data_IF_627273115121
#
_entry.id   IF_627273115121
#
_cell.length_a   1.000
_cell.length_b   1.000
_cell.length_c   1.000
_cell.angle_alpha   90.00
_cell.angle_beta   90.00
_cell.angle_gamma   90.00
#
_symmetry.space_group_name_H-M   'P 1'
#
loop_
_entity.id
_entity.type
_entity.pdbx_description
1 polymer ?
#
# COMPACT_ATOMS: atom_id res chain seq x y z
N UNK A 1 -9.41 10.14 -21.32
CA UNK A 1 -9.92 8.82 -21.27
C UNK A 1 -11.41 8.76 -21.21
N UNK A 2 -12.20 7.58 -22.66
CA UNK A 2 -13.27 6.83 -22.79
C UNK A 2 -13.54 6.28 -21.92
N UNK A 3 -14.68 6.42 -20.93
CA UNK A 3 -15.16 5.69 -19.84
C UNK A 3 -15.41 4.03 -19.99
N UNK A 4 -15.61 3.40 -21.30
CA UNK A 4 -15.31 2.20 -21.95
C UNK A 4 -13.50 1.80 -21.48
N UNK A 5 -12.75 2.53 -21.57
CA UNK A 5 -11.18 2.53 -21.29
C UNK A 5 -10.87 2.07 -19.79
N UNK A 6 -11.55 3.15 -19.17
CA UNK A 6 -11.41 2.92 -17.41
C UNK A 6 -12.16 1.91 -17.12
N UNK A 7 -12.97 1.56 -17.49
CA UNK A 7 -14.03 0.12 -16.94
C UNK A 7 -13.17 -0.82 -17.19
N UNK A 8 -12.40 -1.12 -18.29
CA UNK A 8 -11.25 -2.59 -19.04
C UNK A 8 -10.06 -2.53 -18.14
N UNK A 9 -9.52 -1.28 -18.19
CA UNK A 9 -8.30 -0.95 -16.89
C UNK A 9 -8.53 -1.20 -15.17
N UNK A 10 -10.10 -0.73 -15.07
CA UNK A 10 -10.70 -1.40 -13.86
C UNK A 10 -10.75 -2.97 -13.35
N UNK A 11 -11.37 -3.78 -14.87
CA UNK A 11 -11.87 -5.52 -14.72
C UNK A 11 -10.11 -5.93 -15.17
N UNK A 12 -9.12 -4.97 -15.53
CA UNK A 12 -8.10 -6.03 -15.59
C UNK A 12 -7.31 -5.51 -14.27
N UNK A 13 -7.09 -4.57 -13.70
CA UNK A 13 -6.77 -4.76 -12.24
C UNK A 13 -6.87 -5.61 -11.05
N UNK A 14 -8.53 -6.11 -11.26
CA UNK A 14 -8.93 -6.79 -10.00
C UNK A 14 -8.74 -7.88 -10.41
N UNK A 15 -8.80 -8.40 -11.84
CA UNK A 15 -8.14 -10.11 -12.30
C UNK A 15 -6.72 -10.01 -11.58
N UNK A 16 -6.28 -9.18 -11.96
CA UNK A 16 -4.51 -9.28 -11.83
C UNK A 16 -3.97 -9.40 -10.22
N UNK A 17 -4.93 -8.04 -9.79
CA UNK A 17 -4.84 -8.47 -8.40
C UNK A 17 -5.22 -9.64 -7.65
N UNK A 18 -6.38 -10.40 -8.02
CA UNK A 18 -6.64 -11.61 -7.52
C UNK A 18 -6.05 -12.83 -7.91
N UNK A 19 -5.19 -12.75 -9.16
CA UNK A 19 -4.49 -13.74 -9.36
C UNK A 19 -3.23 -13.67 -8.44
N UNK A 20 -2.63 -12.16 -8.31
CA UNK A 20 -1.50 -12.19 -7.03
C UNK A 20 -1.55 -12.43 -5.83
N UNK A 21 -2.70 -12.24 -5.42
CA UNK A 21 -3.60 -12.90 -3.78
C UNK A 21 -3.99 -14.02 -4.17
N UNK A 22 -3.24 -15.07 -4.86
CA UNK A 22 -4.20 -16.61 -4.88
C UNK A 22 -3.68 -17.45 -4.07
N UNK A 23 -2.16 -17.70 -4.36
CA UNK A 23 -1.18 -17.81 -3.71
C UNK A 23 -1.74 -18.10 -1.80
N UNK A 24 -2.04 -16.67 -1.12
CA UNK A 24 -2.35 -16.09 0.07
C UNK A 24 -3.99 -17.02 0.28
N UNK A 25 -4.45 -17.43 -0.65
CA UNK A 25 -5.85 -17.75 -0.06
C UNK A 25 -5.72 -19.60 -0.21
N UNK A 26 -4.87 -19.84 -1.06
CA UNK A 26 -4.94 -21.50 -1.23
C UNK A 26 -3.55 -22.42 0.10
N UNK A 27 -2.87 -21.27 0.30
CA UNK A 27 -1.41 -21.91 0.70
C UNK A 27 -1.38 -21.78 2.10
N UNK A 28 -2.65 -20.20 2.55
CA UNK A 28 -2.79 -19.82 3.96
C UNK A 28 -3.11 -20.97 4.68
N UNK A 29 -2.41 -21.16 6.20
CA UNK A 29 -2.65 -22.14 6.85
C UNK A 29 -3.03 -22.10 8.40
N UNK A 30 -3.52 -22.32 9.39
CA UNK A 30 -3.91 -21.69 10.99
C UNK A 30 -2.75 -23.34 12.05
N UNK A 31 -1.85 -22.53 12.40
CA UNK A 31 -1.15 -23.60 13.82
C UNK A 31 -1.03 -22.88 14.92
N UNK A 32 -1.45 -23.82 15.57
CA UNK A 32 -1.53 -23.58 17.14
C UNK A 32 0.16 -23.66 17.93
N UNK A 33 0.71 -22.54 18.22
CA UNK A 33 2.15 -22.22 18.96
C UNK A 33 1.35 -22.61 20.22
N UNK A 34 2.40 -23.52 20.97
CA UNK A 34 2.18 -23.58 22.81
C UNK A 34 3.45 -22.54 22.86
N UNK A 35 3.31 -21.94 23.61
CA UNK A 35 4.89 -21.05 23.88
C UNK A 35 5.06 -21.45 25.19
N UNK A 36 6.20 -21.14 25.55
CA UNK A 36 7.23 -21.61 26.92
C UNK A 36 6.14 -20.98 28.56
N UNK A 37 4.97 -20.03 28.26
CA UNK A 37 4.32 -19.37 29.30
C UNK A 37 3.09 -20.16 29.43
N UNK A 38 3.73 -21.60 28.20
CA UNK A 38 2.13 -22.29 28.91
C UNK A 38 0.61 -21.89 27.57
N UNK A 39 0.96 -20.80 27.23
CA UNK A 39 -0.12 -20.26 25.75
C UNK A 39 -0.28 -20.57 25.03
N UNK A 40 -1.27 -20.85 24.53
CA UNK A 40 -1.99 -22.02 22.89
C UNK A 40 -2.26 -20.80 22.49
N UNK A 41 -1.36 -20.01 21.12
CA UNK A 41 -1.79 -19.51 20.08
C UNK A 41 -1.84 -19.63 19.00
N UNK A 42 -3.25 -19.37 17.85
CA UNK A 42 -3.03 -19.92 16.87
C UNK A 42 -3.39 -18.76 15.85
N UNK A 43 -1.76 -19.02 14.89
CA UNK A 43 -1.69 -18.28 13.97
C UNK A 43 -1.79 -18.32 12.77
N UNK A 44 -2.14 -17.42 11.87
CA UNK A 44 -2.03 -18.00 10.34
C UNK A 44 -1.01 -17.06 9.64
N UNK A 45 -0.61 -18.44 8.80
CA UNK A 45 0.94 -18.06 8.11
C UNK A 45 0.78 -18.52 6.59
N UNK A 46 1.81 -18.11 5.74
CA UNK A 46 1.85 -18.68 4.32
C UNK A 46 3.07 -19.75 4.57
N UNK A 47 2.24 -21.22 4.39
CA UNK A 47 2.79 -22.15 4.45
C UNK A 47 3.67 -22.74 3.13
N UNK A 48 4.58 -22.10 2.25
CA UNK A 48 5.34 -22.89 1.32
C UNK A 48 5.98 -24.82 1.66
N UNK A 49 5.70 -25.41 0.18
CA UNK A 49 6.38 -26.72 0.55
C UNK A 49 7.83 -26.54 0.32
N UNK A 50 8.75 -25.25 0.26
CA UNK A 50 9.94 -25.62 0.70
C UNK A 50 10.39 -25.42 2.01
N UNK A 51 9.75 -25.25 2.94
CA UNK A 51 10.42 -24.83 4.22
C UNK A 51 9.33 -23.95 5.47
N UNK A 52 10.21 -23.98 6.60
CA UNK A 52 8.95 -23.21 7.60
C UNK A 52 9.20 -21.86 7.47
N UNK A 53 8.09 -21.47 8.14
CA UNK A 53 7.46 -20.18 7.96
C UNK A 53 8.93 -19.31 8.40
N UNK A 54 9.52 -18.31 7.30
CA UNK A 54 10.73 -17.61 7.53
C UNK A 54 11.78 -17.90 7.19
N UNK A 55 12.15 -19.11 6.73
CA UNK A 55 13.04 -19.60 5.95
C UNK A 55 12.84 -19.55 4.49
N UNK A 56 11.99 -19.84 4.59
CA UNK A 56 11.27 -20.59 2.80
C UNK A 56 11.95 -19.39 1.98
N UNK A 57 12.39 -19.76 0.90
CA UNK A 57 13.08 -18.91 -0.33
C UNK A 57 11.50 -18.70 -1.30
N UNK A 58 10.40 -19.11 -1.54
CA UNK A 58 9.23 -18.58 -2.01
C UNK A 58 8.22 -18.03 -1.38
N UNK A 59 8.30 -17.86 0.13
CA UNK A 59 7.87 -16.69 0.69
C UNK A 59 8.95 -15.52 0.57
N UNK A 60 9.95 -15.76 0.44
CA UNK A 60 10.91 -14.08 0.55
C UNK A 60 10.76 -13.69 -1.28
N UNK A 61 10.74 -14.77 -1.49
CA UNK A 61 10.44 -13.95 -3.31
C UNK A 61 9.24 -13.60 -3.98
N UNK A 62 8.14 -14.52 -3.08
CA UNK A 62 6.87 -13.89 -2.89
C UNK A 62 6.56 -12.35 -2.22
N UNK A 63 6.97 -12.39 -1.24
CA UNK A 63 7.13 -11.02 -0.25
C UNK A 63 7.95 -9.74 -1.16
N UNK A 64 8.84 -10.40 -1.75
CA UNK A 64 9.56 -8.86 -2.73
C UNK A 64 9.07 -8.90 -3.89
N UNK A 65 8.19 -9.47 -4.94
CA UNK A 65 7.07 -9.53 -6.25
C UNK A 65 6.26 -8.33 -5.57
N UNK A 66 5.59 -9.21 -4.28
CA UNK A 66 4.22 -8.39 -3.92
C UNK A 66 4.80 -6.66 -3.38
N UNK A 67 6.04 -6.82 -2.78
CA UNK A 67 6.36 -5.23 -2.21
C UNK A 67 7.07 -4.32 -3.38
N UNK A 68 7.61 -5.14 -4.96
CA UNK A 68 7.61 -4.27 -5.78
C UNK A 68 6.22 -4.19 -6.64
N UNK A 69 5.47 -4.84 -7.05
CA UNK A 69 4.18 -4.96 -7.76
C UNK A 69 3.12 -4.22 -6.93
N UNK A 70 2.80 -4.26 -5.87
CA UNK A 70 1.94 -3.76 -5.54
C UNK A 70 2.19 -2.53 -4.56
N UNK A 71 3.18 -2.20 -4.32
CA UNK A 71 3.85 -0.92 -3.24
C UNK A 71 4.80 -0.04 -4.51
N UNK A 72 5.80 -0.22 -4.77
CA UNK A 72 6.96 0.53 -4.93
C UNK A 72 6.58 0.79 -6.14
N UNK A 73 6.12 -0.04 -7.61
CA UNK A 73 5.58 0.33 -8.62
C UNK A 73 4.85 1.52 -9.01
N UNK A 74 3.72 1.19 -8.26
CA UNK A 74 2.38 2.34 -7.42
C UNK A 74 3.04 3.27 -7.38
N UNK A 75 3.55 3.20 -6.40
CA UNK A 75 4.34 4.79 -5.16
C UNK A 75 5.22 5.56 -6.49
N UNK A 76 6.41 4.88 -7.03
CA UNK A 76 7.38 5.04 -7.96
C UNK A 76 6.48 6.07 -8.95
N UNK A 77 5.15 5.25 -9.97
CA UNK A 77 4.35 6.16 -10.99
C UNK A 77 3.30 7.12 -10.52
N UNK A 78 3.05 6.93 -9.47
CA UNK A 78 2.07 7.96 -8.85
C UNK A 78 2.95 9.29 -8.25
N UNK A 79 4.12 9.20 -7.84
CA UNK A 79 5.06 10.18 -7.52
C UNK A 79 5.85 10.85 -8.43
N UNK A 80 6.08 10.14 -9.84
CA UNK A 80 6.37 10.75 -10.83
C UNK A 80 4.92 11.77 -11.26
N UNK A 81 4.19 11.03 -11.74
CA UNK A 81 2.75 11.92 -12.17
C UNK A 81 2.29 12.98 -11.76
N UNK A 82 2.09 12.62 -10.19
CA UNK A 82 1.87 13.86 -9.15
C UNK A 82 2.90 15.05 -9.47
N UNK A 83 4.40 14.69 -9.43
CA UNK A 83 5.05 15.49 -9.05
C UNK A 83 4.91 16.57 -10.68
N UNK A 84 5.24 15.67 -11.54
CA UNK A 84 5.02 16.61 -13.05
C UNK A 84 3.77 17.10 -13.06
N UNK A 85 2.40 16.68 -12.76
CA UNK A 85 1.65 17.35 -12.64
C UNK A 85 1.26 18.74 -11.94
N UNK A 86 2.19 18.60 -10.78
CA UNK A 86 2.55 19.77 -9.35
C UNK A 86 3.33 20.67 -10.41
N UNK A 87 4.62 20.27 -10.51
CA UNK A 87 5.42 20.91 -11.57
C UNK A 87 5.04 21.67 -12.64
N UNK A 88 3.73 21.43 -13.72
CA UNK A 88 3.31 22.26 -14.94
C UNK A 88 1.75 23.44 -14.09
N UNK A 89 1.12 22.67 -13.02
CA UNK A 89 0.01 23.47 -12.20
C UNK A 89 0.63 24.59 -11.14
N UNK A 90 2.08 24.54 -10.65
CA UNK A 90 2.73 25.25 -10.24
C UNK A 90 3.85 26.45 -10.96
N UNK A 91 4.22 25.65 -12.21
CA UNK A 91 5.31 26.61 -12.80
C UNK A 91 4.68 27.45 -14.03
N UNK A 92 3.37 27.13 -14.52
CA UNK A 92 2.55 27.45 -15.45
C UNK A 92 1.85 29.23 -14.81
N UNK A 93 2.68 29.86 -14.57
CA UNK A 93 2.42 31.82 -15.03
C UNK A 93 2.33 31.84 -16.03
N UNK A 94 0.93 31.57 -16.60
CA UNK A 94 0.51 32.34 -17.58
C UNK A 94 0.81 34.14 -18.11
N UNK A 95 1.53 34.32 -18.68
CA UNK A 95 1.89 35.62 -19.28
C UNK A 95 0.44 36.00 -20.22
N UNK A 96 -0.75 37.13 -19.13
CA UNK A 96 -1.75 37.14 -20.09
C UNK A 96 -2.65 37.66 -19.22
N UNK A 97 -3.88 38.56 -19.66
CA UNK A 97 -4.96 38.57 -18.98
C UNK A 97 -5.71 37.16 -18.90
N UNK A 98 -5.61 36.24 -17.49
CA UNK A 98 -6.15 35.43 -17.73
C UNK A 98 -7.70 35.81 -16.92
N UNK A 99 -8.91 35.37 -17.13
CA UNK A 99 -10.57 35.42 -17.32
C UNK A 99 -10.43 34.48 -15.36
N UNK A 100 -11.25 35.36 -14.75
CA UNK A 100 -11.15 34.94 -13.05
C UNK A 100 -11.78 33.46 -13.60
N UNK A 101 -12.79 32.61 -14.20
CA UNK A 101 -13.21 31.30 -14.56
C UNK A 101 -11.61 30.46 -14.74
N UNK A 102 -11.11 31.06 -15.26
CA UNK A 102 -9.32 30.17 -15.32
C UNK A 102 -8.52 30.25 -14.33
N UNK A 103 -8.52 31.23 -13.45
CA UNK A 103 -7.89 30.89 -12.34
C UNK A 103 -8.37 29.69 -11.74
N UNK A 104 -9.85 30.34 -11.32
CA UNK A 104 -10.60 29.33 -10.38
C UNK A 104 -10.73 27.69 -10.84
N UNK A 105 -10.50 27.81 -12.17
CA UNK A 105 -10.29 26.13 -12.58
C UNK A 105 -8.93 25.55 -12.43
N UNK A 106 -7.67 26.59 -12.64
CA UNK A 106 -6.53 25.94 -12.48
C UNK A 106 -6.19 25.80 -10.66
N UNK A 107 -7.11 26.40 -10.19
CA UNK A 107 -6.83 26.49 -8.46
C UNK A 107 -7.49 24.95 -7.93
N UNK A 108 -9.02 24.77 -8.62
CA UNK A 108 -9.64 23.65 -8.37
C UNK A 108 -8.59 22.46 -8.77
N UNK A 109 -8.01 22.72 -9.80
CA UNK A 109 -7.46 21.13 -10.57
C UNK A 109 -5.79 20.98 -9.11
N UNK A 110 -5.67 22.54 -9.01
CA UNK A 110 -3.89 22.01 -7.80
C UNK A 110 -4.54 21.63 -6.21
N UNK A 111 -6.02 22.11 -6.46
CA UNK A 111 -6.59 21.25 -5.03
C UNK A 111 -6.89 19.62 -4.82
N UNK A 112 -7.06 19.14 -6.13
CA UNK A 112 -7.33 17.85 -6.63
C UNK A 112 -5.90 17.68 -6.37
N UNK A 113 -4.42 17.69 -7.20
CA UNK A 113 -3.37 17.37 -7.23
C UNK A 113 -2.68 17.62 -6.02
N UNK A 114 -3.30 18.40 -4.81
CA UNK A 114 -2.75 18.11 -3.82
C UNK A 114 -3.45 17.33 -2.81
N UNK A 115 -4.72 17.03 -2.85
CA UNK A 115 -5.29 15.79 -2.15
C UNK A 115 -4.54 14.35 -2.29
N UNK A 116 -4.64 14.45 -3.83
CA UNK A 116 -4.17 13.13 -4.75
C UNK A 116 -2.49 12.69 -3.80
N UNK A 117 -1.45 14.17 -3.84
CA UNK A 117 -0.87 13.64 -2.88
C UNK A 117 -0.81 13.44 -1.36
N UNK A 118 -1.14 13.65 -0.69
CA UNK A 118 -1.54 13.71 0.78
C UNK A 118 -2.24 11.69 0.39
N UNK A 119 -3.16 11.72 -0.35
CA UNK A 119 -3.35 9.93 -0.43
C UNK A 119 -2.25 8.83 -0.58
N UNK A 120 -0.97 9.67 -1.62
CA UNK A 120 -0.56 9.00 -1.64
C UNK A 120 0.85 8.87 -0.47
N UNK A 121 0.76 9.93 0.56
CA UNK A 121 1.73 9.89 1.47
C UNK A 121 1.75 9.18 2.71
N UNK A 122 0.18 9.65 3.02
CA UNK A 122 -0.34 8.05 3.89
C UNK A 122 -0.41 6.96 3.32
N UNK A 123 -0.68 6.64 1.77
CA UNK A 123 -0.37 5.34 1.71
C UNK A 123 1.00 4.15 1.45
N UNK A 124 1.84 5.33 1.64
CA UNK A 124 3.11 5.09 2.04
C UNK A 124 3.69 4.82 3.25
N UNK A 125 3.07 6.23 4.24
CA UNK A 125 3.33 5.47 5.67
C UNK A 125 2.77 4.14 6.24
N UNK A 126 1.69 3.84 5.93
CA UNK A 126 0.75 2.78 6.32
C UNK A 126 0.86 1.84 5.90
N UNK A 127 1.68 1.36 4.39
CA UNK A 127 1.92 0.19 4.27
C UNK A 127 3.78 -0.13 4.62
N UNK A 128 4.37 0.67 4.19
CA UNK A 128 5.90 0.88 4.45
C UNK A 128 6.49 0.06 5.70
N UNK A 129 6.03 0.11 6.43
CA UNK A 129 6.32 -0.73 8.25
C UNK A 129 5.52 -2.32 7.77
N UNK A 130 4.53 -2.65 7.27
CA UNK A 130 4.49 -4.12 6.90
C UNK A 130 5.10 -4.43 5.84
N UNK A 131 5.69 -3.97 5.02
CA UNK A 131 6.59 -4.75 3.99
C UNK A 131 7.91 -4.62 4.65
N UNK A 132 8.68 -3.46 5.12
CA UNK A 132 9.95 -4.00 6.37
C UNK A 132 9.33 -5.05 7.08
N UNK A 133 8.70 -5.37 7.61
CA UNK A 133 8.57 -6.09 8.79
C UNK A 133 8.84 -7.52 8.11
N UNK A 134 8.22 -7.82 6.94
CA UNK A 134 8.58 -9.39 5.99
C UNK A 134 10.07 -9.47 5.74
N UNK A 135 10.66 -8.60 5.28
CA UNK A 135 11.87 -8.25 4.87
C UNK A 135 12.93 -8.58 5.99
N UNK A 136 12.36 -7.80 7.32
CA UNK A 136 13.10 -8.18 8.09
C UNK A 136 13.43 -9.42 8.97
N UNK A 137 12.34 -10.05 8.67
CA UNK A 137 11.84 -11.22 9.29
C UNK A 137 12.52 -12.23 8.63
N UNK A 138 12.62 -11.88 7.67
CA UNK A 138 13.58 -12.78 6.81
C UNK A 138 14.97 -12.82 6.97
N UNK A 139 15.64 -11.65 7.07
CA UNK A 139 16.92 -11.95 7.36
C UNK A 139 17.44 -12.01 8.68
N UNK A 140 16.52 -11.96 9.71
CA UNK A 140 16.78 -12.04 11.30
C UNK A 140 15.27 -13.14 11.67
N UNK A 141 15.96 -14.35 11.33
CA UNK A 141 14.85 -15.21 12.02
C UNK A 141 14.86 -15.21 13.48
N UNK A 142 15.70 -15.19 14.18
CA UNK A 142 16.19 -14.84 15.25
C UNK A 142 14.74 -13.69 16.46
N UNK A 143 14.06 -13.43 15.52
CA UNK A 143 13.57 -11.65 16.24
C UNK A 143 12.32 -12.74 16.11
N UNK A 144 12.37 -13.12 15.27
CA UNK A 144 9.99 -13.82 15.44
C UNK A 144 10.32 -14.66 17.06
N UNK A 145 10.97 -15.20 17.39
CA UNK A 145 11.33 -15.66 18.97
C UNK A 145 10.96 -14.40 19.85
N UNK A 146 10.76 -13.69 19.81
CA UNK A 146 11.39 -12.72 20.82
C UNK A 146 9.33 -12.30 21.48
N UNK A 147 8.94 -12.29 22.48
CA UNK A 147 7.77 -11.92 22.87
C UNK A 147 6.85 -11.32 22.52
N UNK A 148 8.12 -9.71 22.25
CA UNK A 148 6.98 -8.53 21.76
C UNK A 148 6.73 -8.28 20.25
N UNK A 149 7.31 -9.14 19.66
CA UNK A 149 7.04 -9.33 18.21
C UNK A 149 5.81 -9.58 17.75
N UNK A 150 5.16 -10.40 18.30
CA UNK A 150 3.43 -10.12 17.95
C UNK A 150 2.99 -9.07 17.92
N UNK A 151 3.32 -8.11 18.70
CA UNK A 151 2.67 -6.54 18.75
C UNK A 151 3.52 -5.87 18.51
N UNK A 152 4.50 -6.08 17.49
CA UNK A 152 5.02 -4.84 16.50
C UNK A 152 4.29 -5.65 15.35
N UNK A 153 3.98 -6.67 15.00
CA UNK A 153 3.30 -7.32 13.61
C UNK A 153 2.51 -6.59 13.85
N UNK A 154 1.04 -7.01 14.74
CA UNK A 154 0.08 -6.15 14.97
C UNK A 154 -0.05 -5.05 14.80
N UNK A 155 0.79 -4.37 15.51
CA UNK A 155 0.51 -2.53 14.96
C UNK A 155 0.73 -2.35 13.97
N UNK A 156 1.79 -2.63 12.75
CA UNK A 156 2.36 -2.69 11.54
C UNK A 156 0.99 -3.40 10.47
N UNK A 157 0.43 -3.76 10.95
CA UNK A 157 -0.76 -4.68 10.54
C UNK A 157 -1.74 -3.99 10.27
N UNK A 158 -2.43 -3.39 11.28
CA UNK A 158 -3.22 -2.29 11.82
C UNK A 158 -3.14 -1.19 11.27
N UNK A 159 -1.34 -0.24 11.39
CA UNK A 159 -1.29 0.38 10.39
C UNK A 159 -1.52 0.53 9.11
N UNK A 160 -0.96 -0.96 8.18
CA UNK A 160 -1.84 -0.83 6.90
C UNK A 160 -3.07 -1.12 6.37
N UNK A 161 -3.82 -1.51 7.32
CA UNK A 161 -5.12 -1.84 7.40
C UNK A 161 -5.84 -0.42 7.51
N UNK A 162 -5.26 0.53 8.28
CA UNK A 162 -6.26 1.97 8.89
C UNK A 162 -5.63 2.86 7.73
N UNK A 163 -5.01 2.67 6.64
CA UNK A 163 -5.30 3.48 5.13
C UNK A 163 -6.81 3.66 4.51
N UNK A 164 -7.43 2.53 4.55
CA UNK A 164 -8.68 2.41 4.38
C UNK A 164 -9.67 3.62 4.70
N UNK A 165 -9.27 3.79 5.64
CA UNK A 165 -10.14 4.98 6.69
C UNK A 165 -9.75 6.42 6.24
N UNK A 166 -8.54 6.66 6.28
CA UNK A 166 -8.07 7.75 5.33
C UNK A 166 -8.62 8.44 4.44
N UNK A 167 -9.05 7.48 3.24
CA UNK A 167 -9.57 7.90 1.81
C UNK A 167 -11.28 9.18 2.51
N UNK A 168 -12.26 8.64 2.99
CA UNK A 168 -12.96 9.14 3.41
C UNK A 168 -12.55 10.54 4.18
N UNK A 169 -11.64 10.65 5.23
CA UNK A 169 -11.15 11.74 6.01
C UNK A 169 -10.54 12.78 4.92
N UNK A 170 -9.44 12.56 3.95
CA UNK A 170 -8.88 13.28 3.18
C UNK A 170 -10.27 13.92 2.20
N UNK A 171 -10.91 13.17 1.89
CA UNK A 171 -12.02 13.89 0.74
C UNK A 171 -12.89 14.47 1.29
N UNK A 172 -13.18 14.57 2.70
CA UNK A 172 -14.11 15.07 3.59
C UNK A 172 -13.52 16.61 3.81
N UNK A 173 -11.97 16.67 4.11
CA UNK A 173 -11.31 17.75 4.19
C UNK A 173 -11.02 18.61 3.27
N UNK A 174 -10.86 18.26 2.17
CA UNK A 174 -10.44 18.67 1.08
C UNK A 174 -11.27 19.16 0.23
N UNK A 175 -12.65 18.50 0.32
CA UNK A 175 -13.97 18.95 -0.69
C UNK A 175 -14.58 20.01 0.32
N UNK A 176 -14.53 20.52 1.60
CA UNK A 176 -15.02 21.34 2.51
C UNK A 176 -14.98 22.30 1.44
N UNK A 177 -16.14 23.48 1.25
CA UNK A 177 -16.65 24.23 0.51
C UNK A 177 -16.05 25.49 1.25
#
# INVERSE_FOLDING_TARGET
>A
MAKKAAVIIIVFIWICGSLLSLPNALISRAITYSYANGEKRTLCFLIWPDGIPGLSTFDYIYNIAILLLTYVLPMASMAFTYTMMARVLWGSKCIGEQSQLQQDFIRSKQKVVKMLIVVVVIFAICWLPYHCYFLYSYHSPEVANKQYVQHVYLAFYWLAMSNSMYNPMIYVWMNKK
#
